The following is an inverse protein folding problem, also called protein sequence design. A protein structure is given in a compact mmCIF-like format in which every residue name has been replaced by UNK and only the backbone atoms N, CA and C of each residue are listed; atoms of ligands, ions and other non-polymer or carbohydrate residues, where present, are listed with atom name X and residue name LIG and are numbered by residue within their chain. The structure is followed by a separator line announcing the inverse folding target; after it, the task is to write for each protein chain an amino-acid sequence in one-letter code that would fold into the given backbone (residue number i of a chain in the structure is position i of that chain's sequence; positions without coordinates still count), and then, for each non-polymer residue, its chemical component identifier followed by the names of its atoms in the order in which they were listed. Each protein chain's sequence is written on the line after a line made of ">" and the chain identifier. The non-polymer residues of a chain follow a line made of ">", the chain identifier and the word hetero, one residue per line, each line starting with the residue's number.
data_IF_950936197496
#
_entry.id   IF_950936197496
#
_cell.length_a   1.000
_cell.length_b   1.000
_cell.length_c   1.000
_cell.angle_alpha   90.00
_cell.angle_beta   90.00
_cell.angle_gamma   90.00
#
_symmetry.space_group_name_H-M   'P 1'
#
loop_
_entity.id
_entity.type
_entity.pdbx_description
1 polymer ?
#
# COMPACT_ATOMS: atom_id res chain seq x y z
N UNK A 1 73.72 -33.13 -5.25
CA UNK A 1 72.50 -34.23 -4.29
C UNK A 1 71.16 -33.04 -4.12
N UNK A 2 70.36 -33.70 -4.57
CA UNK A 2 68.76 -32.70 -4.49
C UNK A 2 68.10 -33.16 -3.17
N UNK A 3 67.26 -32.17 -2.39
CA UNK A 3 66.17 -32.34 -1.53
C UNK A 3 66.21 -31.53 -0.95
N UNK A 4 64.44 -30.89 -0.42
CA UNK A 4 63.76 -30.25 -0.79
C UNK A 4 63.21 -29.08 -0.43
N UNK A 5 62.66 -28.26 -0.51
CA UNK A 5 61.53 -27.04 -0.38
C UNK A 5 60.90 -27.78 0.35
N UNK A 6 60.02 -27.23 1.35
CA UNK A 6 58.87 -27.33 2.38
C UNK A 6 58.32 -25.84 2.55
N UNK A 7 57.35 -25.51 1.91
CA UNK A 7 56.61 -24.14 2.42
C UNK A 7 56.03 -24.79 2.88
N UNK A 8 55.62 -24.27 4.42
CA UNK A 8 54.68 -24.56 4.55
C UNK A 8 54.29 -23.21 4.91
N UNK A 9 52.98 -22.80 4.46
CA UNK A 9 52.21 -21.13 4.22
C UNK A 9 50.86 -21.70 5.41
N UNK A 10 51.18 -21.80 6.25
CA UNK A 10 50.07 -22.32 7.68
C UNK A 10 48.99 -20.91 7.04
N UNK A 11 48.11 -20.78 6.69
CA UNK A 11 47.18 -19.90 6.40
C UNK A 11 46.12 -19.21 7.80
N UNK A 12 46.77 -17.85 8.64
CA UNK A 12 46.08 -17.29 9.58
C UNK A 12 44.81 -17.07 8.83
N UNK A 13 43.80 -18.34 9.24
CA UNK A 13 42.57 -17.91 9.10
C UNK A 13 41.84 -16.93 9.75
N UNK A 14 42.12 -15.24 9.66
CA UNK A 14 41.75 -14.21 10.56
C UNK A 14 40.34 -14.40 9.88
N UNK A 15 39.57 -15.41 11.33
CA UNK A 15 38.16 -14.69 11.38
C UNK A 15 37.70 -13.30 11.66
N UNK A 16 37.90 -12.54 10.94
CA UNK A 16 37.20 -11.19 10.72
C UNK A 16 35.84 -11.29 11.81
N UNK A 17 36.18 -10.73 12.95
CA UNK A 17 34.69 -10.31 13.74
C UNK A 17 33.74 -9.53 13.03
N UNK A 18 32.89 -9.99 12.96
CA UNK A 18 31.51 -8.59 12.49
C UNK A 18 31.67 -8.00 10.83
N UNK A 19 31.38 -8.96 10.13
CA UNK A 19 30.31 -8.19 8.92
C UNK A 19 29.17 -7.98 9.58
N UNK A 20 28.61 -6.68 9.28
CA UNK A 20 27.15 -6.46 10.18
C UNK A 20 26.38 -7.31 9.48
N UNK A 21 25.45 -8.49 10.24
CA UNK A 21 24.62 -9.40 9.37
C UNK A 21 23.42 -8.59 9.20
N UNK A 22 22.99 -8.54 8.13
CA UNK A 22 21.79 -8.02 7.51
C UNK A 22 21.62 -6.02 7.55
N UNK A 23 21.96 -5.68 6.38
CA UNK A 23 21.21 -4.22 6.56
C UNK A 23 19.16 -4.65 6.99
N UNK A 24 19.01 -3.65 8.18
CA UNK A 24 17.90 -4.08 8.59
C UNK A 24 16.87 -3.06 7.34
N UNK A 25 15.87 -3.80 6.88
CA UNK A 25 15.20 -3.24 6.09
C UNK A 25 14.02 -2.32 6.74
N UNK A 26 14.29 -1.29 7.85
CA UNK A 26 13.54 -0.28 8.58
C UNK A 26 12.84 0.63 7.49
N UNK A 27 11.26 0.59 7.18
CA UNK A 27 10.26 1.65 6.31
C UNK A 27 10.05 2.71 7.68
N UNK A 28 9.86 3.78 7.01
CA UNK A 28 8.84 4.73 7.51
C UNK A 28 7.51 4.64 7.10
N UNK A 29 6.38 4.13 8.47
CA UNK A 29 5.38 3.75 8.30
C UNK A 29 4.69 5.16 8.10
N UNK A 30 3.40 5.28 7.37
CA UNK A 30 2.39 5.99 7.13
C UNK A 30 1.52 5.92 7.15
N UNK A 31 0.49 5.55 7.92
CA UNK A 31 -0.82 5.07 7.97
C UNK A 31 -2.19 5.94 8.64
N UNK A 32 -3.01 5.94 7.82
CA UNK A 32 -4.19 6.54 9.07
C UNK A 32 -4.95 5.64 10.10
N UNK A 33 -5.59 5.42 10.29
CA UNK A 33 -6.14 5.04 11.68
C UNK A 33 -7.52 3.85 11.68
N UNK A 34 -7.65 3.99 10.30
CA UNK A 34 -8.62 2.70 9.17
C UNK A 34 -8.66 2.71 8.02
N UNK A 35 -8.35 2.07 7.17
CA UNK A 35 -7.99 2.00 5.51
C UNK A 35 -9.23 3.33 4.59
N UNK A 36 -10.36 3.27 5.10
CA UNK A 36 -11.73 3.69 4.68
C UNK A 36 -12.86 4.14 5.42
N UNK A 37 -13.40 5.26 5.08
CA UNK A 37 -14.51 5.59 6.16
C UNK A 37 -15.48 6.02 4.85
N UNK A 38 -16.60 5.18 5.35
CA UNK A 38 -17.72 4.37 4.71
C UNK A 38 -18.61 6.00 5.27
N UNK A 39 -19.72 6.30 4.00
CA UNK A 39 -20.58 6.74 4.44
C UNK A 39 -21.97 6.37 5.28
N UNK A 40 -22.45 6.40 6.58
CA UNK A 40 -23.18 6.32 7.19
C UNK A 40 -24.72 5.53 6.75
N UNK A 41 -25.31 4.60 6.47
CA UNK A 41 -26.58 4.71 5.75
C UNK A 41 -27.13 5.42 6.41
N UNK A 42 -28.55 6.33 5.63
CA UNK A 42 -28.78 7.23 6.16
C UNK A 42 -29.76 6.57 6.47
N UNK A 43 -31.41 5.87 7.26
CA UNK A 43 -32.02 5.55 7.50
C UNK A 43 -33.56 6.35 6.58
N UNK A 44 -33.48 5.08 5.62
CA UNK A 44 -34.80 6.14 4.53
C UNK A 44 -35.60 6.67 5.22
N UNK A 45 -36.04 8.18 5.21
CA UNK A 45 -37.18 8.73 5.60
C UNK A 45 -38.16 8.12 5.68
N UNK A 46 -38.75 7.10 6.85
CA UNK A 46 -40.04 7.09 7.30
C UNK A 46 -40.86 7.92 6.81
N UNK A 47 -41.71 8.19 5.94
CA UNK A 47 -43.29 9.20 6.04
C UNK A 47 -43.42 9.03 7.38
N UNK A 48 -43.61 9.80 7.51
CA UNK A 48 -44.88 10.22 8.77
C UNK A 48 -45.75 10.56 8.49
N UNK A 49 -46.79 9.22 8.46
CA UNK A 49 -48.27 9.14 8.16
C UNK A 49 -49.02 9.12 9.48
N UNK A 50 -48.76 10.90 9.50
CA UNK A 50 -49.64 11.29 10.80
C UNK A 50 -51.23 10.65 10.21
N UNK A 51 -51.32 9.33 11.22
CA UNK A 51 -52.81 9.29 11.07
C UNK A 51 -53.33 9.11 12.85
N UNK A 52 -53.80 10.29 13.04
CA UNK A 52 -55.20 10.49 14.23
C UNK A 52 -55.68 8.86 14.34
N UNK A 53 -56.30 8.59 15.44
CA UNK A 53 -57.14 7.57 15.67
C UNK A 53 -56.62 6.80 17.22
N UNK A 54 -57.81 7.06 17.78
CA UNK A 54 -57.91 6.64 19.77
C UNK A 54 -57.79 5.02 19.61
N UNK A 55 -57.19 4.25 20.59
CA UNK A 55 -57.97 3.92 21.92
C UNK A 55 -57.87 2.11 21.59
N UNK A 56 -57.47 1.43 22.79
CA UNK A 56 -57.89 0.31 23.44
C UNK A 56 -56.69 -1.03 23.41
N UNK A 57 -56.04 -0.66 24.64
CA UNK A 57 -55.69 -2.35 25.59
C UNK A 57 -55.92 -3.25 24.43
N UNK A 58 -54.34 -4.52 25.50
CA UNK A 58 -54.58 -5.59 26.21
C UNK A 58 -53.65 -6.20 25.85
N UNK A 59 -52.34 -6.28 27.13
CA UNK A 59 -51.82 -7.45 28.07
C UNK A 59 -52.37 -8.94 27.22
N UNK A 60 -50.43 -9.20 27.40
CA UNK A 60 -50.34 -10.40 28.74
C UNK A 60 -49.06 -10.57 28.00
N UNK A 61 -48.44 -11.09 29.04
CA UNK A 61 -47.06 -11.62 29.39
C UNK A 61 -47.02 -12.82 29.10
N UNK A 62 -45.56 -13.61 28.89
CA UNK A 62 -44.42 -14.81 29.35
C UNK A 62 -45.86 -16.14 29.40
N UNK A 63 -44.98 -16.93 28.71
CA UNK A 63 -45.03 -18.32 29.63
C UNK A 63 -43.85 -18.96 28.62
N UNK A 64 -42.70 -19.61 29.43
CA UNK A 64 -41.61 -20.70 29.21
C UNK A 64 -41.55 -21.98 28.82
N UNK A 65 -40.77 -22.58 28.14
CA UNK A 65 -40.05 -23.27 28.38
C UNK A 65 -40.48 -24.77 27.84
N UNK A 66 -38.78 -25.28 27.29
CA UNK A 66 -39.12 -26.55 27.49
C UNK A 66 -39.60 -27.94 26.58
N UNK A 67 -38.53 -28.51 25.74
CA UNK A 67 -38.50 -30.21 25.42
C UNK A 67 -37.42 -30.00 24.02
N UNK A 68 -36.24 -30.58 24.51
CA UNK A 68 -35.26 -31.81 24.73
C UNK A 68 -35.05 -32.39 22.87
N UNK A 69 -33.95 -32.89 22.42
CA UNK A 69 -33.84 -33.86 21.76
C UNK A 69 -33.96 -34.92 21.91
N UNK A 70 -33.63 -35.90 21.29
CA UNK A 70 -32.52 -37.10 21.33
C UNK A 70 -31.75 -37.20 20.09
N UNK A 71 -30.15 -38.07 20.64
CA UNK A 71 -29.37 -38.15 19.46
C UNK A 71 -29.48 -39.54 18.95
N UNK A 72 -28.40 -40.11 18.75
CA UNK A 72 -27.29 -41.48 17.92
C UNK A 72 -27.75 -41.52 16.50
N UNK A 73 -27.11 -42.22 15.87
CA UNK A 73 -25.47 -42.63 16.14
C UNK A 73 -25.31 -43.58 14.74
N UNK A 74 -23.90 -43.83 14.49
CA UNK A 74 -23.06 -44.56 13.98
C UNK A 74 -23.71 -44.59 12.23
N UNK A 75 -22.30 -44.75 11.49
CA UNK A 75 -21.47 -45.55 11.58
C UNK A 75 -20.45 -45.69 9.87
N UNK A 76 -19.05 -45.50 9.87
CA UNK A 76 -18.12 -45.98 9.20
C UNK A 76 -18.53 -46.64 7.31
N UNK A 77 -17.46 -45.92 6.66
CA UNK A 77 -16.07 -46.83 6.25
C UNK A 77 -16.15 -45.96 4.54
N UNK A 78 -14.84 -45.53 4.36
CA UNK A 78 -14.21 -45.08 3.56
C UNK A 78 -13.94 -46.26 2.46
N UNK A 79 -13.38 -46.34 1.07
CA UNK A 79 -12.17 -45.58 0.56
C UNK A 79 -11.85 -45.24 -0.73
N UNK A 80 -11.04 -44.01 -0.73
CA UNK A 80 -10.34 -44.10 -1.44
C UNK A 80 -10.09 -44.63 -3.09
N UNK A 81 -10.08 -44.33 -4.29
CA UNK A 81 -8.82 -44.68 -5.44
C UNK A 81 -8.45 -43.99 -5.99
N UNK A 82 -7.06 -44.26 -5.89
CA UNK A 82 -5.93 -43.63 -6.99
C UNK A 82 -5.99 -44.98 -8.30
N UNK A 83 -6.16 -43.97 -9.67
CA UNK A 83 -5.44 -44.67 -10.52
C UNK A 83 -5.43 -43.47 -11.85
N UNK A 84 -4.34 -43.18 -12.65
CA UNK A 84 -2.87 -43.45 -12.54
C UNK A 84 -2.16 -42.64 -14.19
N UNK A 85 -1.32 -42.29 -14.36
CA UNK A 85 -0.72 -42.08 -15.62
C UNK A 85 -0.47 -42.95 -16.77
N UNK A 86 -0.06 -42.17 -17.78
CA UNK A 86 0.96 -42.85 -18.26
C UNK A 86 2.08 -42.16 -19.39
N UNK A 87 3.31 -42.47 -18.76
CA UNK A 87 4.48 -41.53 -19.46
C UNK A 87 4.44 -42.21 -20.64
N UNK A 88 4.99 -41.51 -21.89
CA UNK A 88 6.17 -42.14 -22.62
C UNK A 88 6.30 -40.96 -24.11
N UNK A 89 7.47 -40.67 -23.64
CA UNK A 89 8.56 -39.94 -24.59
C UNK A 89 9.15 -40.95 -25.54
N UNK A 90 9.81 -40.74 -26.69
CA UNK A 90 11.24 -39.90 -26.49
C UNK A 90 11.62 -38.42 -28.20
N UNK A 91 12.20 -38.18 -27.49
CA UNK A 91 13.31 -37.21 -28.19
C UNK A 91 13.20 -36.88 -29.83
N UNK A 92 13.06 -35.47 -29.99
CA UNK A 92 14.26 -35.54 -31.64
C UNK A 92 14.40 -33.88 -31.62
N UNK A 93 15.87 -33.90 -31.73
CA UNK A 93 16.40 -32.50 -31.76
C UNK A 93 16.54 -31.84 -33.10
N UNK A 94 16.04 -30.58 -33.08
CA UNK A 94 17.26 -29.73 -33.93
C UNK A 94 16.73 -28.19 -34.27
N UNK A 95 17.94 -27.46 -33.96
CA UNK A 95 17.40 -25.98 -34.46
C UNK A 95 18.10 -25.82 -35.60
N UNK A 96 18.47 -24.38 -35.98
CA UNK A 96 17.01 -23.37 -35.90
C UNK A 96 17.73 -22.60 -37.89
N UNK A 97 16.49 -21.67 -37.46
CA UNK A 97 15.89 -20.76 -38.82
C UNK A 97 15.09 -19.74 -38.41
N UNK A 98 16.36 -18.86 -39.36
CA UNK A 98 16.59 -16.81 -39.53
C UNK A 98 15.48 -16.72 -40.62
N UNK A 99 14.32 -15.73 -40.39
CA UNK A 99 13.69 -15.34 -41.27
C UNK A 99 13.46 -13.63 -40.97
N UNK A 100 14.20 -12.72 -41.45
CA UNK A 100 13.88 -11.51 -41.84
C UNK A 100 12.37 -11.58 -42.53
N UNK A 101 11.57 -10.39 -42.20
CA UNK A 101 10.84 -9.87 -43.28
C UNK A 101 10.17 -8.89 -42.22
N UNK A 102 10.21 -7.47 -42.38
CA UNK A 102 9.63 -6.41 -42.74
C UNK A 102 9.31 -6.40 -44.19
N UNK A 103 8.36 -5.32 -44.98
CA UNK A 103 7.80 -4.65 -44.22
C UNK A 103 6.00 -4.27 -45.25
N UNK A 104 5.15 -3.52 -44.69
CA UNK A 104 4.58 -2.63 -45.20
C UNK A 104 3.90 -1.99 -44.47
N UNK A 105 3.60 -0.72 -44.99
CA UNK A 105 2.53 0.59 -44.25
C UNK A 105 1.33 0.50 -45.16
N UNK A 106 0.22 0.74 -44.37
CA UNK A 106 -1.09 0.89 -45.13
C UNK A 106 -1.87 2.09 -44.23
N UNK A 107 -1.95 3.32 -45.00
CA UNK A 107 -2.46 4.78 -44.61
C UNK A 107 -3.71 4.16 -44.29
N UNK A 108 -4.29 5.32 -42.96
CA UNK A 108 -5.77 5.17 -42.34
C UNK A 108 -5.93 6.56 -42.18
N UNK A 109 -6.33 7.73 -42.46
CA UNK A 109 -6.63 8.62 -41.77
C UNK A 109 -7.98 8.50 -41.60
N UNK A 110 -8.45 9.34 -40.53
CA UNK A 110 -10.25 9.07 -39.96
C UNK A 110 -11.26 9.80 -40.23
N UNK A 111 -12.18 8.50 -40.14
CA UNK A 111 -13.41 9.02 -40.38
C UNK A 111 -14.32 10.48 -39.59
N UNK A 112 -14.79 11.12 -40.45
CA UNK A 112 -15.44 12.39 -39.49
C UNK A 112 -17.10 11.83 -39.37
N UNK A 113 -17.32 12.45 -38.01
CA UNK A 113 -18.98 13.06 -37.65
C UNK A 113 -20.28 12.16 -38.45
N UNK A 114 -21.13 12.08 -37.64
CA UNK A 114 -22.54 12.27 -38.40
C UNK A 114 -23.11 12.55 -36.95
N UNK A 115 -23.86 14.11 -36.64
CA UNK A 115 -24.75 14.42 -35.81
C UNK A 115 -26.51 14.10 -36.26
N UNK A 116 -26.64 13.71 -34.97
CA UNK A 116 -28.36 13.37 -35.12
C UNK A 116 -29.08 14.97 -34.20
N UNK A 117 -29.76 15.46 -34.93
CA UNK A 117 -30.97 16.09 -33.97
C UNK A 117 -30.80 16.71 -32.71
N UNK A 118 -30.85 18.47 -33.34
CA UNK A 118 -31.11 19.11 -32.18
C UNK A 118 -32.73 19.29 -31.89
N UNK A 119 -33.45 18.41 -30.57
CA UNK A 119 -34.79 18.78 -30.25
C UNK A 119 -34.66 19.74 -29.02
N UNK A 120 -34.97 20.66 -28.70
CA UNK A 120 -36.05 20.58 -27.09
C UNK A 120 -34.71 21.35 -25.94
N UNK A 121 -35.19 22.74 -25.93
CA UNK A 121 -34.78 23.16 -24.62
C UNK A 121 -35.30 22.77 -23.48
N UNK A 122 -33.73 22.68 -22.25
CA UNK A 122 -34.34 21.92 -21.17
C UNK A 122 -33.50 22.38 -20.00
N UNK A 123 -33.16 23.65 -20.04
CA UNK A 123 -32.05 24.17 -18.69
C UNK A 123 -32.30 23.26 -17.85
N UNK A 124 -31.64 22.33 -17.22
CA UNK A 124 -31.22 21.57 -16.06
C UNK A 124 -30.15 21.99 -15.99
N UNK A 125 -30.43 22.99 -14.93
CA UNK A 125 -29.20 23.79 -14.27
C UNK A 125 -29.17 22.23 -13.37
N UNK A 126 -28.02 21.16 -13.13
CA UNK A 126 -28.33 20.25 -12.49
C UNK A 126 -27.14 21.01 -11.14
N UNK A 127 -28.21 21.44 -10.54
CA UNK A 127 -27.71 22.15 -8.75
C UNK A 127 -26.53 20.73 -8.01
N UNK A 128 -25.38 21.40 -8.08
CA UNK A 128 -24.22 20.08 -7.75
C UNK A 128 -24.70 20.29 -6.21
N UNK A 129 -25.12 18.91 -5.88
CA UNK A 129 -25.61 18.46 -4.33
C UNK A 129 -24.27 19.13 -3.22
N UNK A 130 -24.97 19.64 -2.51
CA UNK A 130 -23.55 20.47 -1.88
C UNK A 130 -22.94 19.06 -0.87
N UNK A 131 -21.99 19.24 -1.16
CA UNK A 131 -21.07 18.53 -0.56
C UNK A 131 -20.81 18.47 1.19
N UNK A 132 -21.27 17.44 1.37
CA UNK A 132 -22.11 17.30 2.88
C UNK A 132 -20.35 17.61 3.56
N UNK A 133 -20.43 18.66 4.88
CA UNK A 133 -19.65 18.60 5.76
C UNK A 133 -19.67 17.27 6.90
N UNK A 134 -18.40 16.51 7.22
CA UNK A 134 -18.72 15.42 7.25
C UNK A 134 -18.09 15.35 8.84
N UNK A 135 -17.14 16.54 9.50
CA UNK A 135 -16.89 17.28 10.41
C UNK A 135 -15.91 15.40 11.11
N UNK A 136 -15.03 14.96 11.07
CA UNK A 136 -14.42 13.66 11.18
C UNK A 136 -12.85 14.14 11.40
N UNK A 137 -12.53 13.25 12.28
CA UNK A 137 -10.85 13.16 12.23
C UNK A 137 -10.94 11.71 12.38
N UNK A 138 -9.49 11.74 11.72
CA UNK A 138 -8.37 10.55 11.39
C UNK A 138 -7.28 10.42 12.02
N UNK A 139 -6.89 9.95 12.90
CA UNK A 139 -5.14 9.83 13.90
C UNK A 139 -4.47 9.08 12.58
N UNK A 140 -3.53 9.66 12.58
CA UNK A 140 -2.33 8.94 11.27
C UNK A 140 -0.97 8.78 12.14
N UNK A 141 -0.64 7.58 12.05
CA UNK A 141 0.24 7.20 12.79
C UNK A 141 1.45 7.20 11.74
N UNK A 142 2.71 7.43 12.27
CA UNK A 142 4.15 7.81 11.65
C UNK A 142 5.00 7.80 12.32
N UNK A 143 5.89 6.44 11.89
CA UNK A 143 7.28 5.50 12.67
C UNK A 143 7.84 5.40 11.87
N UNK A 144 9.00 4.85 11.90
CA UNK A 144 10.16 4.12 11.47
C UNK A 144 9.69 2.34 12.14
N UNK A 145 9.91 1.51 11.23
CA UNK A 145 9.74 0.21 11.87
C UNK A 145 10.11 -1.29 10.64
N UNK A 146 10.55 -2.50 11.32
CA UNK A 146 10.59 -3.62 10.67
C UNK A 146 9.30 -4.26 10.10
N UNK A 147 8.68 -4.16 9.44
CA UNK A 147 7.81 -4.60 8.97
C UNK A 147 7.25 -6.21 9.70
N UNK A 148 8.03 -6.79 8.90
CA UNK A 148 8.19 -8.68 9.14
C UNK A 148 8.25 -8.59 10.40
N UNK A 149 9.36 -8.13 11.34
CA UNK A 149 9.57 -8.04 13.01
C UNK A 149 8.88 -7.50 13.57
N UNK A 150 7.77 -6.81 12.67
CA UNK A 150 6.39 -5.81 14.03
C UNK A 150 7.57 -5.14 15.21
N UNK A 151 8.36 -4.36 14.90
CA UNK A 151 9.36 -3.59 16.02
C UNK A 151 9.41 -2.55 15.35
N UNK A 152 9.48 -1.46 16.43
CA UNK A 152 9.13 0.00 16.04
C UNK A 152 10.51 0.18 15.88
N UNK A 153 11.15 1.32 15.18
CA UNK A 153 12.95 2.31 15.53
C UNK A 153 12.19 3.86 15.82
N UNK A 154 13.30 4.17 16.66
CA UNK A 154 13.63 5.74 16.89
C UNK A 154 13.03 6.61 15.29
N UNK A 155 12.19 7.46 14.95
CA UNK A 155 12.94 8.53 14.27
C UNK A 155 12.88 10.04 14.85
N UNK A 156 13.46 10.35 13.67
CA UNK A 156 13.28 12.04 13.90
C UNK A 156 11.83 12.67 13.32
N UNK A 157 11.16 13.97 13.46
CA UNK A 157 10.26 14.36 12.97
C UNK A 157 10.52 14.65 11.65
N UNK A 158 9.74 14.18 10.81
CA UNK A 158 9.72 14.44 9.12
C UNK A 158 9.97 15.62 9.10
N UNK A 159 10.18 16.25 8.04
CA UNK A 159 10.78 17.87 7.91
C UNK A 159 9.22 18.27 6.59
N UNK A 160 8.48 17.21 6.43
CA UNK A 160 7.13 17.75 5.33
C UNK A 160 6.48 16.63 5.46
N UNK A 161 4.95 17.21 6.01
CA UNK A 161 4.03 16.21 6.79
C UNK A 161 2.67 17.29 5.63
N UNK A 162 2.17 16.60 4.51
CA UNK A 162 1.06 17.45 3.94
C UNK A 162 -0.03 16.23 3.88
N UNK A 163 -1.28 16.88 3.34
CA UNK A 163 -2.75 16.07 2.80
C UNK A 163 -3.20 16.67 1.63
N UNK A 164 -3.09 15.87 0.67
CA UNK A 164 -3.87 16.47 -0.69
C UNK A 164 -5.71 15.44 -0.62
N UNK A 165 -6.29 16.13 -0.79
CA UNK A 165 -8.01 15.70 -1.22
C UNK A 165 -7.87 16.28 -2.33
N UNK A 166 -8.80 15.05 -3.38
CA UNK A 166 -8.98 15.28 -4.35
C UNK A 166 -10.69 14.71 -4.58
N UNK A 167 -11.01 15.23 -5.28
CA UNK A 167 -13.06 15.17 -5.61
C UNK A 167 -13.51 15.08 -6.70
N UNK A 168 -14.77 15.02 -7.09
CA UNK A 168 -15.22 15.09 -8.59
C UNK A 168 -15.11 16.98 -8.60
N UNK A 169 -14.51 18.16 -8.22
CA UNK A 169 -14.14 19.18 -8.28
C UNK A 169 -13.17 19.76 -8.47
N UNK A 170 -11.68 18.68 -8.33
CA UNK A 170 -10.50 18.97 -8.43
C UNK A 170 -10.11 18.50 -9.95
N UNK A 171 -10.04 20.38 -10.63
CA UNK A 171 -9.86 20.92 -11.72
C UNK A 171 -8.62 20.15 -12.06
N UNK A 172 -8.09 20.04 -13.43
CA UNK A 172 -6.75 20.37 -14.26
C UNK A 172 -6.24 21.60 -14.36
N UNK A 173 -4.89 22.44 -14.43
CA UNK A 173 -4.45 23.80 -14.54
C UNK A 173 -3.26 22.79 -14.99
N UNK A 174 -2.56 23.58 -15.93
CA UNK A 174 -1.60 24.04 -16.80
C UNK A 174 -1.34 21.98 -16.97
N UNK A 175 -2.21 21.79 -17.14
CA UNK A 175 -2.24 19.92 -17.32
C UNK A 175 -2.01 19.15 -16.07
N UNK A 176 -2.39 19.65 -15.32
CA UNK A 176 -1.83 18.66 -13.75
C UNK A 176 -3.16 19.06 -12.90
N UNK A 177 -3.41 17.96 -12.24
CA UNK A 177 -4.63 18.07 -11.15
C UNK A 177 -4.19 18.37 -9.96
N UNK A 178 -5.19 20.08 -9.56
CA UNK A 178 -5.05 21.19 -8.06
C UNK A 178 -5.91 20.08 -7.20
N UNK A 179 -5.35 19.27 -6.48
CA UNK A 179 -5.82 18.58 -5.42
C UNK A 179 -5.89 19.84 -4.01
N UNK A 180 -6.59 19.81 -3.34
CA UNK A 180 -6.74 20.83 -2.09
C UNK A 180 -5.88 20.42 -1.43
N UNK A 181 -4.52 21.33 -1.08
CA UNK A 181 -3.50 20.41 0.11
C UNK A 181 -3.80 21.99 1.32
N UNK A 182 -3.10 20.71 2.15
CA UNK A 182 -3.39 21.14 3.85
C UNK A 182 -1.80 20.77 4.01
N UNK A 183 -1.01 21.63 4.71
CA UNK A 183 0.41 21.28 5.48
C UNK A 183 -0.15 21.01 6.81
N UNK A 184 -0.23 19.96 7.49
CA UNK A 184 -0.10 19.21 8.77
C UNK A 184 1.09 19.50 9.61
N UNK A 185 2.34 19.42 9.44
CA UNK A 185 3.41 19.41 10.06
C UNK A 185 3.50 20.07 11.37
N UNK A 186 2.57 21.52 11.06
CA UNK A 186 2.40 22.09 12.66
C UNK A 186 1.49 21.34 13.68
N UNK A 187 0.86 20.31 13.55
CA UNK A 187 0.18 19.61 13.86
C UNK A 187 0.72 18.09 14.40
N UNK A 188 1.18 18.04 14.15
CA UNK A 188 2.47 16.37 14.62
C UNK A 188 3.10 16.84 16.24
N UNK A 189 1.78 15.84 16.15
CA UNK A 189 2.75 15.33 17.78
C UNK A 189 3.31 14.27 18.41
N UNK A 190 4.65 14.28 19.14
CA UNK A 190 5.15 13.31 19.60
C UNK A 190 3.83 11.88 19.91
N UNK A 191 4.25 10.76 20.10
CA UNK A 191 3.70 9.52 20.23
C UNK A 191 4.52 8.35 20.75
N UNK A 192 4.02 7.21 21.32
CA UNK A 192 4.46 5.95 21.12
C UNK A 192 4.17 4.92 20.67
N UNK A 193 4.81 4.11 20.11
CA UNK A 193 4.11 3.26 19.52
C UNK A 193 5.79 1.74 19.10
N UNK A 194 4.94 0.44 20.05
CA UNK A 194 5.43 -0.34 20.32
C UNK A 194 6.72 0.07 20.84
N UNK A 195 6.75 0.70 22.38
CA UNK A 195 7.83 1.18 23.34
C UNK A 195 8.97 2.13 22.42
N UNK A 196 9.01 2.62 21.66
CA UNK A 196 9.76 3.87 20.70
C UNK A 196 9.00 5.08 20.50
N UNK A 197 9.85 6.38 19.65
CA UNK A 197 9.34 7.46 20.13
C UNK A 197 8.94 7.62 18.31
N UNK A 198 7.25 7.75 18.06
CA UNK A 198 6.99 7.91 17.25
C UNK A 198 6.14 9.20 16.68
N UNK A 199 5.35 9.87 16.12
CA UNK A 199 4.78 10.80 15.83
C UNK A 199 3.27 10.67 15.47
N UNK A 200 2.41 10.87 15.92
CA UNK A 200 0.97 10.87 15.46
C UNK A 200 0.74 12.08 14.76
N UNK A 201 -0.15 12.32 13.96
CA UNK A 201 -1.38 13.87 13.72
C UNK A 201 -2.91 13.54 14.06
N UNK A 202 -3.90 14.28 14.62
CA UNK A 202 -5.11 14.28 14.26
C UNK A 202 -5.68 15.03 12.92
N UNK A 203 -5.96 14.43 11.89
CA UNK A 203 -6.24 15.08 10.29
C UNK A 203 -7.45 15.20 10.48
N UNK A 204 -8.05 16.42 10.51
CA UNK A 204 -9.68 16.80 10.01
C UNK A 204 -9.90 16.44 8.72
N UNK A 205 -10.95 15.81 8.37
CA UNK A 205 -11.93 15.54 6.96
C UNK A 205 -13.20 16.09 7.38
N UNK A 206 -13.19 17.14 6.68
CA UNK A 206 -14.02 17.75 6.69
C UNK A 206 -15.23 17.44 5.32
N UNK A 207 -14.30 16.99 4.60
CA UNK A 207 -15.68 16.74 3.15
C UNK A 207 -14.87 15.45 2.45
N UNK A 208 -16.18 14.99 1.89
CA UNK A 208 -15.72 13.87 0.94
C UNK A 208 -14.71 13.97 -0.02
N UNK A 209 -13.98 12.84 -0.08
CA UNK A 209 -12.90 12.58 -1.30
C UNK A 209 -11.96 11.98 -0.82
N UNK A 210 -11.12 11.34 -1.94
CA UNK A 210 -9.50 10.49 -1.70
C UNK A 210 -8.22 11.68 -0.74
N UNK A 211 -8.08 11.29 0.32
CA UNK A 211 -7.12 11.82 1.00
C UNK A 211 -5.57 10.87 0.38
N UNK A 212 -4.61 12.17 -0.02
CA UNK A 212 -3.20 11.20 0.04
C UNK A 212 -2.70 11.90 1.42
N UNK A 213 -1.93 11.13 2.13
CA UNK A 213 -1.08 12.03 2.87
C UNK A 213 0.35 11.42 2.82
N UNK A 214 1.11 12.39 3.15
CA UNK A 214 2.56 12.46 2.25
C UNK A 214 3.16 13.02 3.05
N UNK A 215 4.61 12.27 3.64
CA UNK A 215 5.69 12.92 4.28
C UNK A 215 6.68 12.90 3.37
N UNK A 216 7.74 13.73 3.87
CA UNK A 216 9.53 13.78 3.86
C UNK A 216 10.22 13.49 5.07
N UNK A 217 10.57 12.33 5.20
CA UNK A 217 11.59 12.20 5.80
C UNK A 217 12.86 13.27 6.06
N UNK A 218 13.40 13.58 7.12
CA UNK A 218 15.15 13.79 7.28
C UNK A 218 15.55 12.76 6.85
N UNK A 219 17.10 12.99 6.06
CA UNK A 219 17.99 11.65 5.78
C UNK A 219 18.45 11.62 6.92
N UNK A 220 18.77 10.35 7.19
CA UNK A 220 19.63 9.94 8.68
C UNK A 220 20.26 8.80 7.78
N UNK A 221 21.70 8.68 8.82
CA UNK A 221 22.87 7.88 8.56
C UNK A 221 22.36 6.67 8.81
N UNK A 222 22.87 5.50 8.14
CA UNK A 222 22.45 4.08 8.49
C UNK A 222 23.87 3.50 8.33
N UNK A 223 24.15 3.09 9.46
CA UNK A 223 25.34 2.83 9.76
C UNK A 223 26.39 1.47 9.45
N UNK A 224 25.12 0.43 9.14
CA UNK A 224 25.00 -1.00 8.71
C UNK A 224 25.81 -0.95 7.21
N UNK A 225 24.92 0.62 6.32
CA UNK A 225 25.18 -0.01 5.00
C UNK A 225 26.13 1.30 4.53
N UNK A 226 26.53 2.19 5.21
CA UNK A 226 27.96 3.32 5.16
C UNK A 226 27.06 4.38 4.36
N UNK A 227 25.68 4.72 4.21
CA UNK A 227 25.19 6.14 3.63
C UNK A 227 24.23 6.17 4.47
N UNK A 228 23.69 7.57 3.98
CA UNK A 228 22.11 8.30 4.19
C UNK A 228 21.24 7.54 3.77
N UNK A 229 19.76 7.35 4.21
CA UNK A 229 18.31 6.88 4.02
C UNK A 229 17.74 7.90 4.10
N UNK A 230 16.92 8.07 2.83
CA UNK A 230 15.58 8.85 3.22
C UNK A 230 14.69 9.02 2.43
N UNK A 231 13.54 8.47 3.06
CA UNK A 231 11.87 8.34 2.64
C UNK A 231 11.04 9.35 2.33
N UNK A 232 10.48 9.03 0.96
CA UNK A 232 9.16 9.86 0.66
C UNK A 232 7.86 8.92 0.93
N UNK A 233 7.10 8.65 1.97
CA UNK A 233 5.91 7.93 1.73
C UNK A 233 4.43 8.45 1.69
N UNK A 234 3.72 7.82 1.25
CA UNK A 234 2.56 7.87 0.35
C UNK A 234 1.43 6.72 1.47
N UNK A 235 0.53 7.50 1.74
CA UNK A 235 -0.92 6.52 2.14
C UNK A 235 -2.01 7.31 1.54
N UNK A 236 -3.45 6.40 1.45
CA UNK A 236 -4.64 6.72 0.64
C UNK A 236 -5.60 6.11 1.81
N UNK A 237 -6.80 7.55 2.12
CA UNK A 237 -8.11 6.99 2.83
C UNK A 237 -9.09 7.84 1.52
N UNK A 238 -10.01 7.08 1.31
CA UNK A 238 -10.84 7.13 0.93
C UNK A 238 -12.22 7.59 1.89
N UNK A 239 -12.64 8.44 1.42
CA UNK A 239 -13.85 9.19 2.42
C UNK A 239 -15.09 8.96 1.80
N UNK A 240 -15.89 8.70 1.91
CA UNK A 240 -17.79 8.60 1.58
C UNK A 240 -17.42 7.89 0.26
N UNK A 241 -16.90 6.93 -0.49
CA UNK A 241 -16.67 6.73 -1.65
C UNK A 241 -16.44 7.18 -3.25
N UNK A 242 -15.64 8.42 -1.89
CA UNK A 242 -14.95 9.12 -3.79
C UNK A 242 -13.36 8.11 -3.96
N UNK A 243 -13.28 7.71 -5.46
CA UNK A 243 -12.27 7.37 -5.68
C UNK A 243 -11.48 7.89 -6.87
N UNK A 244 -11.28 9.16 -7.16
CA UNK A 244 -11.47 9.60 -8.28
C UNK A 244 -9.20 10.46 -7.25
N UNK A 245 -8.24 10.22 -7.96
CA UNK A 245 -7.45 11.14 -6.96
C UNK A 245 -5.77 9.92 -7.19
N UNK A 246 -5.91 8.81 -6.69
CA UNK A 246 -4.86 8.14 -6.68
C UNK A 246 -4.06 7.91 -7.80
N UNK A 247 -4.51 7.93 -9.02
CA UNK A 247 -3.71 7.85 -9.92
C UNK A 247 -2.69 9.17 -10.37
N UNK A 248 -3.13 10.08 -9.97
CA UNK A 248 -2.15 11.55 -9.80
C UNK A 248 -0.95 11.38 -9.49
N UNK A 249 -0.15 11.79 -10.06
CA UNK A 249 0.92 11.99 -8.83
C UNK A 249 1.21 13.19 -7.85
N UNK A 250 1.49 13.10 -6.72
CA UNK A 250 1.73 13.89 -5.86
C UNK A 250 2.84 14.93 -6.24
N UNK A 251 3.97 14.54 -7.29
CA UNK A 251 5.27 15.95 -7.21
C UNK A 251 6.20 15.34 -6.12
N UNK A 252 6.47 14.16 -5.78
CA UNK A 252 7.39 13.88 -4.79
C UNK A 252 8.66 13.69 -5.81
N UNK A 253 10.12 13.86 -5.52
CA UNK A 253 11.07 13.60 -5.84
C UNK A 253 11.35 12.40 -6.55
N UNK A 254 10.65 11.33 -5.91
CA UNK A 254 10.76 9.98 -6.06
C UNK A 254 9.74 9.43 -5.83
N UNK A 255 8.90 9.17 -7.07
CA UNK A 255 7.33 8.87 -6.11
C UNK A 255 6.55 7.55 -6.69
N UNK A 256 6.29 7.01 -6.16
CA UNK A 256 5.22 5.67 -6.38
C UNK A 256 4.00 6.07 -7.08
N UNK A 257 3.67 5.99 -8.50
CA UNK A 257 2.29 6.07 -8.77
C UNK A 257 0.98 4.93 -8.87
N UNK A 258 0.06 4.64 -8.41
CA UNK A 258 -0.39 3.50 -8.28
C UNK A 258 -0.90 3.28 -9.38
N UNK A 259 -0.95 1.93 -10.52
CA UNK A 259 -1.42 1.55 -11.45
C UNK A 259 -2.78 0.83 -11.30
N UNK A 260 -3.07 0.20 -10.51
CA UNK A 260 -3.99 -0.01 -9.53
C UNK A 260 -4.41 0.91 -8.50
N UNK A 261 -6.19 0.82 -8.30
CA UNK A 261 -6.50 1.33 -7.27
C UNK A 261 -5.84 0.85 -5.96
N UNK A 262 -5.24 1.98 -4.47
CA UNK A 262 -4.61 1.31 -3.88
C UNK A 262 -5.15 1.35 -2.37
N UNK A 263 -6.65 1.28 -2.37
CA UNK A 263 -7.60 0.93 -1.43
C UNK A 263 -8.84 0.11 -1.67
N UNK A 264 -9.33 -0.36 -1.13
CA UNK A 264 -10.59 -1.62 -0.90
C UNK A 264 -9.99 -2.76 -2.24
N UNK A 265 -8.98 -3.74 -1.44
CA UNK A 265 -7.94 -4.64 -1.70
C UNK A 265 -8.46 -5.39 -1.32
N UNK A 266 -8.58 -6.82 -1.92
CA UNK A 266 -9.24 -8.00 -1.04
C UNK A 266 -7.98 -8.82 -1.56
N UNK A 267 -7.57 -9.74 -0.68
CA UNK A 267 -6.21 -11.14 -0.79
C UNK A 267 -7.18 -12.25 -1.72
N UNK A 268 -6.04 -12.69 -2.52
CA UNK A 268 -4.79 -12.06 -3.27
C UNK A 268 -5.28 -11.19 -4.24
N UNK A 269 -4.51 -9.69 -4.15
CA UNK A 269 -4.49 -9.41 -5.38
C UNK A 269 -3.54 -8.93 -5.77
N UNK A 270 -3.37 -8.41 -7.48
CA UNK A 270 -2.50 -8.00 -7.89
C UNK A 270 -2.28 -5.98 -7.60
N UNK A 271 -1.19 -5.85 -7.11
CA UNK A 271 -1.18 -4.26 -7.04
C UNK A 271 -0.39 -4.04 -8.08
N UNK A 272 0.04 -2.95 -9.00
CA UNK A 272 0.91 -2.42 -9.82
C UNK A 272 0.94 -1.19 -9.67
N UNK A 273 2.15 -0.58 -9.81
CA UNK A 273 2.51 1.29 -9.79
C UNK A 273 3.55 1.18 -10.83
N UNK A 274 3.78 2.27 -10.62
CA UNK A 274 4.82 3.36 -11.42
C UNK A 274 5.53 3.94 -10.71
N UNK A 275 6.98 4.09 -10.81
CA UNK A 275 8.03 4.56 -10.05
C UNK A 275 8.67 5.43 -11.12
N UNK A 276 8.38 6.89 -10.75
CA UNK A 276 9.30 8.50 -11.04
C UNK A 276 10.06 8.71 -10.41
N UNK A 277 11.27 9.14 -11.12
CA UNK A 277 11.87 9.97 -10.35
C UNK A 277 12.38 11.59 -11.40
N UNK A 278 11.94 12.73 -10.29
CA UNK A 278 11.27 13.50 -10.96
C UNK A 278 10.91 14.27 -11.88
N UNK A 279 9.51 13.23 -11.70
CA UNK A 279 8.50 13.83 -12.75
C UNK A 279 8.58 12.50 -14.05
N UNK A 280 9.66 11.60 -14.31
CA UNK A 280 9.92 10.27 -14.95
C UNK A 280 10.19 9.18 -14.74
N UNK A 281 9.25 8.55 -15.51
CA UNK A 281 9.45 7.22 -15.53
C UNK A 281 10.92 6.53 -15.05
N UNK A 282 10.93 5.70 -13.94
CA UNK A 282 12.55 5.01 -13.35
C UNK A 282 12.63 3.81 -13.67
N UNK A 283 13.41 3.30 -15.00
CA UNK A 283 13.39 1.91 -15.27
C UNK A 283 14.02 1.23 -14.46
N UNK A 284 14.17 0.26 -14.80
CA UNK A 284 15.24 -0.84 -13.48
C UNK A 284 15.09 -0.54 -11.90
N UNK A 285 14.22 0.11 -11.36
CA UNK A 285 14.81 0.16 -9.96
C UNK A 285 13.98 -0.94 -9.19
N UNK A 286 14.39 -0.83 -8.61
CA UNK A 286 13.76 -2.20 -7.12
C UNK A 286 12.75 -2.14 -6.97
N UNK A 287 11.64 -2.99 -6.55
CA UNK A 287 10.85 -2.33 -5.68
C UNK A 287 10.47 -3.91 -4.92
N UNK A 288 10.37 -3.55 -3.66
CA UNK A 288 10.28 -4.32 -2.54
C UNK A 288 8.72 -4.24 -1.79
N UNK A 289 7.95 -5.51 -1.67
CA UNK A 289 6.37 -5.64 -1.19
C UNK A 289 6.92 -6.15 0.21
N UNK A 290 6.63 -5.91 1.49
CA UNK A 290 6.71 -6.26 2.73
C UNK A 290 5.41 -5.99 3.63
N UNK A 291 5.14 -6.99 4.42
CA UNK A 291 3.71 -6.82 5.07
C UNK A 291 3.86 -6.33 6.24
N UNK A 292 3.26 -5.91 7.89
CA UNK A 292 3.12 -6.00 8.88
C UNK A 292 3.00 -7.53 9.26
N UNK A 293 3.61 -7.91 10.18
CA UNK A 293 3.55 -9.41 10.66
C UNK A 293 3.14 -9.44 11.97
N UNK A 294 1.52 -8.85 11.88
CA UNK A 294 1.34 -9.33 13.63
C UNK A 294 1.11 -9.88 14.35
N UNK A 295 1.00 -11.40 13.52
CA UNK A 295 0.63 -12.24 13.76
C UNK A 295 2.25 -13.07 14.07
N UNK A 296 3.18 -12.31 14.21
CA UNK A 296 4.87 -13.24 14.47
C UNK A 296 5.48 -14.50 13.17
N UNK A 297 4.88 -14.38 11.96
CA UNK A 297 4.53 -15.49 11.59
C UNK A 297 6.05 -16.23 11.30
N UNK A 298 6.52 -17.17 11.49
CA UNK A 298 7.92 -17.39 11.36
C UNK A 298 8.21 -18.23 9.72
N UNK A 299 8.96 -17.83 8.71
CA UNK A 299 9.39 -18.12 7.36
C UNK A 299 10.65 -18.72 7.17
N UNK A 300 10.83 -20.44 6.61
CA UNK A 300 11.77 -20.57 6.29
C UNK A 300 13.17 -19.69 5.91
N UNK A 301 13.38 -18.68 5.33
CA UNK A 301 14.44 -17.61 5.20
C UNK A 301 13.97 -16.13 4.96
N UNK A 302 15.22 -14.96 5.42
CA UNK A 302 14.65 -13.91 4.80
C UNK A 302 13.91 -13.63 3.80
N UNK A 303 14.30 -14.46 2.63
CA UNK A 303 13.60 -14.09 1.13
C UNK A 303 12.33 -13.81 1.28
N UNK A 304 11.65 -14.49 2.27
CA UNK A 304 10.05 -14.94 2.61
C UNK A 304 9.32 -13.86 3.19
N UNK A 305 10.09 -12.85 3.89
CA UNK A 305 9.87 -11.70 4.83
C UNK A 305 9.68 -10.36 3.46
N UNK A 306 10.04 -10.91 2.52
CA UNK A 306 9.89 -9.32 1.68
C UNK A 306 9.47 -10.27 -0.10
N UNK A 307 8.89 -9.71 -0.84
CA UNK A 307 8.96 -10.01 -2.53
C UNK A 307 9.42 -8.68 -3.27
N UNK A 308 10.71 -8.99 -3.92
CA UNK A 308 11.24 -8.05 -5.12
C UNK A 308 11.45 -8.03 -6.55
N UNK A 309 10.69 -7.41 -7.11
CA UNK A 309 10.75 -7.09 -8.45
C UNK A 309 11.60 -5.61 -9.12
N UNK A 310 11.70 -5.60 -10.36
CA UNK A 310 12.13 -4.78 -11.17
C UNK A 310 11.25 -4.16 -12.18
N UNK A 311 11.65 -2.53 -12.11
CA UNK A 311 10.89 -1.69 -12.67
C UNK A 311 10.73 -2.42 -14.27
N UNK A 312 10.21 -2.42 -15.42
CA UNK A 312 10.51 -2.05 -16.68
C UNK A 312 10.78 -0.59 -17.14
N UNK A 313 10.84 -0.23 -18.86
CA UNK A 313 11.30 0.46 -19.42
C UNK A 313 10.64 1.74 -19.14
N UNK A 314 9.00 1.39 -18.44
CA UNK A 314 8.01 3.13 -18.45
C UNK A 314 7.93 2.81 -16.90
N UNK A 315 9.34 2.69 -16.05
CA UNK A 315 8.98 2.21 -14.86
C UNK A 315 7.73 1.47 -14.27
N UNK A 316 7.34 0.44 -15.03
CA UNK A 316 6.23 -0.32 -14.15
C UNK A 316 5.87 -1.36 -13.48
N UNK A 317 6.03 -1.82 -12.48
CA UNK A 317 6.13 -3.18 -11.81
C UNK A 317 4.64 -3.60 -11.36
N UNK A 318 4.53 -5.15 -10.94
CA UNK A 318 3.64 -5.99 -10.43
C UNK A 318 4.10 -6.39 -9.22
N UNK A 319 3.13 -6.62 -8.41
CA UNK A 319 3.69 -7.57 -6.95
C UNK A 319 1.78 -8.16 -6.68
N UNK A 320 2.39 -9.37 -6.37
CA UNK A 320 1.03 -9.89 -5.41
C UNK A 320 0.99 -9.75 -3.97
N UNK A 321 -0.58 -9.30 -4.02
CA UNK A 321 -0.29 -9.20 -2.21
C UNK A 321 -1.42 -10.08 -1.63
N UNK A 322 -0.69 -11.14 -1.11
CA UNK A 322 -1.45 -12.67 -1.03
C UNK A 322 -1.93 -12.86 0.56
N UNK A 323 -1.56 -11.98 1.52
CA UNK A 323 -2.39 -11.80 2.61
C UNK A 323 -3.13 -10.59 2.87
N UNK A 324 -3.36 -10.28 3.81
CA UNK A 324 -4.31 -9.36 4.43
C UNK A 324 -3.81 -8.67 5.43
N UNK A 325 -3.61 -6.92 5.48
CA UNK A 325 -3.47 -6.33 6.46
C UNK A 325 -2.61 -5.51 5.61
N UNK A 326 -1.88 -4.25 6.30
CA UNK A 326 -1.03 -3.53 5.63
C UNK A 326 0.33 -3.74 5.28
N UNK A 327 0.49 -3.29 4.00
CA UNK A 327 1.59 -3.80 3.10
C UNK A 327 2.31 -2.84 2.55
N UNK A 328 3.44 -2.46 2.61
CA UNK A 328 4.76 -1.31 2.35
C UNK A 328 4.92 -1.65 0.64
N UNK A 329 4.74 -0.77 -0.14
CA UNK A 329 5.97 -1.14 -1.46
C UNK A 329 6.50 0.05 -1.64
N UNK A 330 8.13 -0.20 -1.56
CA UNK A 330 9.02 0.64 -1.55
C UNK A 330 10.08 0.20 -2.85
N UNK A 331 10.02 1.83 -3.17
CA UNK A 331 10.49 1.80 -4.76
C UNK A 331 12.27 2.53 -4.03
N UNK A 332 13.43 1.78 -4.39
CA UNK A 332 14.74 1.82 -3.90
C UNK A 332 15.55 3.11 -5.41
N UNK A 333 15.84 3.96 -5.11
CA UNK A 333 16.49 4.91 -5.98
C UNK A 333 17.43 5.62 -5.41
N UNK A 334 18.97 5.83 -6.30
CA UNK A 334 20.07 6.72 -5.89
C UNK A 334 19.30 7.97 -5.98
N UNK A 335 19.88 8.59 -4.77
CA UNK A 335 19.78 10.07 -4.78
C UNK A 335 21.31 10.65 -4.88
N UNK A 336 21.08 12.16 -4.74
CA UNK A 336 22.27 13.05 -4.64
C UNK A 336 23.19 12.14 -3.13
N UNK A 337 24.59 12.09 -3.38
CA UNK A 337 25.29 12.25 -2.01
C UNK A 337 25.31 13.21 -1.45
N UNK A 338 25.35 13.15 -0.31
CA UNK A 338 25.29 13.97 1.46
C UNK A 338 26.53 14.63 1.76
N UNK A 339 26.83 15.13 2.22
CA UNK A 339 27.98 15.30 3.35
C UNK A 339 27.47 14.76 4.19
N UNK A 340 28.86 13.93 4.64
CA UNK A 340 29.17 13.15 6.22
C UNK A 340 30.08 13.81 7.05
N UNK A 341 29.88 13.33 8.19
CA UNK A 341 30.12 13.91 9.12
C UNK A 341 31.73 14.25 9.29
N UNK A 342 32.26 13.51 8.08
CA UNK A 342 33.82 14.07 8.05
C UNK A 342 34.32 15.12 7.02
N UNK A 343 33.18 15.47 6.48
CA UNK A 343 32.96 16.72 5.61
C UNK A 343 32.97 15.66 3.79
N UNK A 344 33.86 14.46 3.73
CA UNK A 344 33.85 13.55 2.41
C UNK A 344 31.85 12.86 2.14
N UNK A 345 31.66 12.84 1.09
CA UNK A 345 30.49 12.53 0.44
C UNK A 345 30.00 11.63 0.77
N UNK A 346 29.23 10.76 0.97
CA UNK A 346 28.41 9.71 1.47
C UNK A 346 27.51 9.17 -0.09
N UNK A 347 27.23 8.26 0.06
CA UNK A 347 25.74 8.03 -0.85
C UNK A 347 24.81 8.61 -0.19
N UNK A 348 23.38 8.65 -0.92
CA UNK A 348 22.22 8.70 -0.20
C UNK A 348 21.52 7.92 -1.34
N UNK A 349 20.53 6.88 -0.30
CA UNK A 349 20.06 6.20 -1.06
C UNK A 349 17.92 6.41 -0.68
N UNK A 350 17.10 7.06 -1.88
CA UNK A 350 15.87 7.24 -1.78
C UNK A 350 14.95 6.04 -1.53
N UNK A 351 13.85 5.75 -0.45
CA UNK A 351 13.02 5.07 -0.54
C UNK A 351 11.73 5.94 -1.04
N UNK A 352 11.05 5.54 -2.08
CA UNK A 352 9.78 6.10 -2.31
C UNK A 352 8.77 4.60 -1.77
N UNK A 353 7.68 4.95 -0.65
CA UNK A 353 7.13 4.12 0.14
C UNK A 353 5.28 4.56 -0.35
N UNK A 354 4.65 3.26 -0.82
CA UNK A 354 3.06 3.31 -0.80
C UNK A 354 3.06 2.42 0.10
N UNK A 355 2.01 2.85 0.92
CA UNK A 355 1.76 2.11 1.86
C UNK A 355 -0.22 1.31 1.87
N UNK A 356 -0.51 0.38 1.36
CA UNK A 356 -1.67 0.27 1.39
C UNK A 356 -2.30 -1.09 2.05
N UNK A 357 -3.82 -1.20 2.40
CA UNK A 357 -4.30 -2.04 3.13
C UNK A 357 -5.23 -2.69 2.51
N UNK A 358 -5.11 -4.30 2.73
CA UNK A 358 -5.72 -5.22 1.65
C UNK A 358 -6.88 -6.30 3.06
N UNK A 359 -7.90 -5.72 2.57
CA UNK A 359 -8.60 -6.93 3.57
C UNK A 359 -8.78 -8.17 3.18
N UNK A 360 -9.46 -9.51 4.04
CA UNK A 360 -10.05 -10.87 3.87
C UNK A 360 -10.70 -10.95 3.29
N UNK A 361 -10.29 -11.88 2.02
CA UNK A 361 -11.49 -12.34 1.01
C UNK A 361 -12.84 -12.34 1.97
N UNK A 362 -12.65 -13.42 3.33
CA UNK A 362 -13.92 -13.17 3.42
C UNK A 362 -14.70 -12.35 4.33
N UNK A 363 -14.28 -10.90 4.07
CA UNK A 363 -15.30 -9.26 4.42
C UNK A 363 -14.40 -9.65 6.35
N UNK A 364 -13.39 -10.26 6.53
CA UNK A 364 -13.38 -9.52 8.09
C UNK A 364 -11.94 -8.95 7.88
N UNK A 365 -12.01 -8.20 8.86
CA UNK A 365 -10.65 -7.12 8.20
C UNK A 365 -9.58 -7.53 9.89
N UNK A 366 -8.38 -8.56 9.40
CA UNK A 366 -7.92 -8.83 10.95
C UNK A 366 -7.68 -7.86 11.83
N UNK A 367 -6.82 -7.80 12.81
CA UNK A 367 -6.29 -7.27 13.71
C UNK A 367 -5.40 -6.23 12.88
N UNK A 368 -5.38 -4.74 13.35
CA UNK A 368 -5.13 -3.41 12.83
C UNK A 368 -3.89 -3.20 13.88
N UNK A 369 -3.08 -2.63 12.82
CA UNK A 369 -1.73 -1.89 13.59
C UNK A 369 -2.49 -1.10 14.95
N UNK A 370 -2.49 -0.74 16.27
CA UNK A 370 -2.85 0.36 17.03
C UNK A 370 -2.70 1.70 16.59
N UNK A 371 -3.20 2.54 16.75
CA UNK A 371 -3.04 4.11 17.13
C UNK A 371 -2.04 4.24 18.16
N UNK A 372 -1.05 5.53 17.95
CA UNK A 372 0.20 5.76 18.73
C UNK A 372 -0.61 6.00 19.90
N UNK A 373 0.14 5.79 21.38
CA UNK A 373 -0.61 6.00 22.94
C UNK A 373 0.28 7.52 22.70
N UNK A 374 -0.83 8.46 22.32
CA UNK A 374 0.21 10.28 23.36
C UNK A 374 0.56 9.64 24.69
N UNK A 375 1.92 10.84 24.39
CA UNK A 375 2.72 10.68 25.61
C UNK A 375 1.98 11.69 26.64
N UNK A 376 1.92 10.86 28.22
CA UNK A 376 1.27 11.55 29.01
C UNK A 376 1.95 13.04 29.77
#
# INVERSE_FOLDING_TARGET
>A
MFKPLSALLLAALLCVPGLPLSARASVTLLIPSRPDLEQTPQPADEKQDKKTGDNAANKAETARAAAAAPAAKDSASAPQRQASAPETAPAGKDAPAEATASPAAADGKPAAAASPGNDGDGTGQETARPVPDIGQEVDVLITRMDPFRHQAEEMSMPQLFAVLRFDEHTLPKDGAMQPERADVLGDVEEAQYLDKKAWGANVALDKPGLYQFIIETRPWWNEAEQRYDQHYVKSFLPVYGVESGWEHPAGLPVEIVPLSRPFGLSNPCLFSGRVLAHGKPRAGALVRAQRINLEKCVVPSRWHEDTTVRTNDRGEFSLILNRPGWWCCTAIVEGTPLKGHDGDPRPLQIGSIVWVYVDAADGQRPAQTQPAKKKK
#
